data_IF_080647243433
#
_entry.id   IF_080647243433
#
_cell.length_a   1.000
_cell.length_b   1.000
_cell.length_c   1.000
_cell.angle_alpha   90.00
_cell.angle_beta   90.00
_cell.angle_gamma   90.00
#
_symmetry.space_group_name_H-M   'P 1'
#
loop_
_entity.id
_entity.type
_entity.pdbx_description
1 polymer ?
#
# COMPACT_ATOMS: atom_id res chain seq x y z
N UNK A 1 -7.75 -7.97 -1.28
CA UNK A 1 -7.63 -7.27 -1.27
C UNK A 1 -6.24 -6.44 -3.22
N UNK A 2 -5.74 -7.24 -3.10
CA UNK A 2 -5.32 -7.64 -4.84
C UNK A 2 -6.55 -7.39 -6.16
N UNK A 3 -7.98 -8.41 -5.79
CA UNK A 3 -8.84 -8.62 -6.35
C UNK A 3 -10.00 -7.34 -6.60
N UNK A 4 -10.21 -6.85 -5.23
CA UNK A 4 -11.10 -5.40 -4.80
C UNK A 4 -10.10 -4.01 -5.97
N UNK A 5 -8.37 -4.10 -5.72
CA UNK A 5 -8.12 -3.35 -6.44
C UNK A 5 -8.24 -3.25 -7.63
N UNK A 6 -7.86 -4.41 -8.33
CA UNK A 6 -8.08 -4.73 -10.26
C UNK A 6 -9.51 -4.35 -10.42
N UNK A 7 -10.59 -4.69 -9.69
CA UNK A 7 -12.07 -4.21 -9.88
C UNK A 7 -12.27 -2.87 -10.08
N UNK A 8 -11.49 -1.81 -9.18
CA UNK A 8 -11.60 -0.57 -9.23
C UNK A 8 -10.88 -0.08 -10.63
N UNK A 9 -9.97 -0.53 -11.31
CA UNK A 9 -9.34 -0.63 -12.42
C UNK A 9 -9.98 -0.28 -14.20
N UNK A 10 -9.76 -0.01 -14.74
CA UNK A 10 -10.62 0.45 -15.92
C UNK A 10 -9.49 1.15 -17.14
N UNK A 11 -10.38 1.24 -18.26
CA UNK A 11 -9.48 1.90 -19.22
C UNK A 11 -9.09 3.22 -18.79
N UNK A 12 -8.12 3.80 -18.98
CA UNK A 12 -7.17 4.63 -18.28
C UNK A 12 -6.92 5.35 -17.07
N UNK A 13 -7.74 4.12 -16.18
CA UNK A 13 -7.39 4.62 -14.75
C UNK A 13 -5.65 3.96 -14.80
N UNK A 14 -5.12 4.81 -13.71
CA UNK A 14 -3.78 5.06 -13.78
C UNK A 14 -3.98 4.51 -12.10
N UNK A 15 -2.86 2.61 -11.97
CA UNK A 15 -2.99 2.09 -11.03
C UNK A 15 -1.69 1.89 -10.06
N UNK A 16 -1.76 2.48 -8.74
CA UNK A 16 -0.54 1.93 -8.28
C UNK A 16 -0.43 1.08 -7.40
N UNK A 17 0.53 0.22 -7.32
CA UNK A 17 0.79 -0.78 -6.11
C UNK A 17 1.69 -0.16 -5.34
N UNK A 18 1.59 0.01 -4.18
CA UNK A 18 2.66 0.16 -2.78
C UNK A 18 2.58 -1.40 -2.10
N UNK A 19 4.33 -1.77 -1.59
CA UNK A 19 4.04 -3.25 -0.85
C UNK A 19 5.59 -2.64 0.19
N UNK A 20 5.28 -2.65 1.70
CA UNK A 20 6.61 -2.16 2.21
C UNK A 20 6.42 -3.77 2.98
N UNK A 21 7.23 -4.91 2.82
CA UNK A 21 7.59 -6.01 3.44
C UNK A 21 8.48 -6.93 3.16
N UNK A 22 8.36 -8.25 3.77
CA UNK A 22 9.58 -8.90 2.98
C UNK A 22 9.30 -9.80 1.49
N UNK A 23 10.41 -9.57 1.14
CA UNK A 23 9.91 -10.15 -0.54
C UNK A 23 11.48 -10.60 -1.16
N UNK A 24 11.24 -11.30 -1.88
CA UNK A 24 12.20 -12.06 -3.01
C UNK A 24 12.07 -12.11 -4.40
N UNK A 25 13.21 -12.28 -5.10
CA UNK A 25 13.29 -12.33 -6.78
C UNK A 25 13.80 -13.19 -7.23
N UNK A 26 13.44 -14.16 -8.29
CA UNK A 26 13.72 -15.08 -8.73
C UNK A 26 13.47 -15.29 -10.04
N UNK A 27 14.41 -15.03 -10.54
CA UNK A 27 14.84 -14.67 -12.18
C UNK A 27 14.04 -13.52 -12.76
N UNK A 28 13.95 -12.59 -12.31
CA UNK A 28 13.21 -11.44 -12.33
C UNK A 28 11.91 -11.11 -12.06
N UNK A 29 11.23 -12.20 -11.48
CA UNK A 29 9.97 -12.35 -10.94
C UNK A 29 9.75 -12.31 -9.25
N UNK A 30 9.29 -10.72 -8.81
CA UNK A 30 9.23 -10.24 -7.74
C UNK A 30 8.25 -10.91 -6.79
N UNK A 31 8.39 -11.62 -5.50
CA UNK A 31 7.09 -12.04 -4.99
C UNK A 31 7.09 -11.25 -3.56
N UNK A 32 5.65 -10.64 -3.20
CA UNK A 32 5.47 -10.21 -1.96
C UNK A 32 4.93 -11.41 -0.83
N UNK A 33 5.39 -11.59 0.32
CA UNK A 33 5.35 -12.46 0.97
C UNK A 33 4.96 -12.04 2.53
N UNK A 34 3.37 -12.46 2.84
CA UNK A 34 2.32 -12.58 3.57
C UNK A 34 3.09 -12.76 4.84
N UNK A 35 2.12 -12.49 5.60
CA UNK A 35 2.23 -12.97 7.38
C UNK A 35 2.39 -13.91 7.98
N UNK A 36 1.34 -14.68 7.36
CA UNK A 36 1.09 -16.16 7.25
C UNK A 36 1.80 -16.99 6.68
N UNK A 37 3.07 -16.63 5.88
CA UNK A 37 3.64 -17.69 4.95
C UNK A 37 4.71 -18.48 5.88
N UNK A 38 4.54 -19.86 5.67
CA UNK A 38 5.42 -20.58 6.36
C UNK A 38 6.87 -20.11 6.48
N UNK A 39 7.63 -20.86 7.39
CA UNK A 39 9.25 -21.16 7.29
C UNK A 39 9.71 -22.66 6.60
N UNK A 40 10.47 -22.54 5.66
CA UNK A 40 10.29 -21.84 4.57
C UNK A 40 9.08 -22.19 4.15
N UNK A 41 9.01 -20.98 2.76
CA UNK A 41 8.21 -20.18 2.27
C UNK A 41 8.45 -20.52 0.93
N UNK A 42 7.47 -20.64 -0.59
CA UNK A 42 7.63 -21.13 -1.51
C UNK A 42 6.97 -19.76 -2.49
N UNK A 43 6.94 -20.39 -3.68
CA UNK A 43 6.08 -18.72 -4.66
C UNK A 43 4.49 -19.45 -4.46
N UNK A 44 3.92 -20.47 -4.01
CA UNK A 44 2.64 -20.79 -4.28
C UNK A 44 2.19 -20.13 -2.52
N UNK A 45 2.84 -19.87 -1.77
CA UNK A 45 2.42 -19.01 -0.41
C UNK A 45 2.51 -17.49 -0.15
N UNK A 46 2.95 -16.85 -2.21
CA UNK A 46 3.24 -15.89 -2.31
C UNK A 46 2.87 -15.27 -3.09
N UNK A 47 2.70 -13.98 -3.48
CA UNK A 47 1.94 -12.83 -5.00
C UNK A 47 3.14 -12.60 -5.41
N UNK A 48 2.68 -13.22 -6.11
CA UNK A 48 3.86 -12.59 -7.93
C UNK A 48 3.44 -11.07 -8.34
N UNK A 49 4.39 -10.36 -8.26
CA UNK A 49 3.65 -9.08 -8.86
C UNK A 49 3.79 -8.78 -10.15
N UNK A 50 4.54 -9.77 -11.01
CA UNK A 50 4.24 -9.77 -12.29
C UNK A 50 2.71 -10.02 -12.96
N UNK A 51 2.20 -11.11 -12.13
CA UNK A 51 0.59 -11.63 -11.95
C UNK A 51 -0.05 -10.75 -12.04
N UNK A 52 0.03 -9.93 -11.23
CA UNK A 52 -0.84 -8.46 -11.03
C UNK A 52 -0.62 -7.37 -12.20
N UNK A 53 0.37 -7.27 -12.22
CA UNK A 53 0.86 -6.74 -13.92
C UNK A 53 -0.19 -6.80 -14.72
N UNK A 54 -0.19 -8.24 -15.14
CA UNK A 54 -0.77 -8.93 -16.15
C UNK A 54 -1.75 -8.66 -16.27
N UNK A 55 -2.72 -8.87 -15.25
CA UNK A 55 -4.26 -8.50 -14.79
C UNK A 55 -4.55 -6.74 -14.51
N UNK A 56 -3.55 -6.17 -14.19
CA UNK A 56 -4.04 -4.81 -14.90
C UNK A 56 -4.07 -4.50 -16.05
N UNK A 57 -2.88 -4.65 -16.76
CA UNK A 57 -2.72 -4.83 -18.29
C UNK A 57 -4.47 -5.22 -19.13
N UNK A 58 -4.94 -6.06 -19.00
CA UNK A 58 -6.33 -6.77 -18.64
C UNK A 58 -7.24 -5.45 -19.12
N UNK A 59 -7.45 -4.64 -17.98
CA UNK A 59 -8.12 -3.10 -17.46
C UNK A 59 -7.50 -2.18 -18.53
N UNK A 60 -7.09 -2.66 -19.46
CA UNK A 60 -6.35 -1.40 -20.10
C UNK A 60 -6.42 -0.04 -19.40
N UNK A 61 -5.08 -0.23 -18.30
CA UNK A 61 -4.88 0.91 -17.11
C UNK A 61 -4.16 1.91 -18.23
N UNK A 62 -4.01 3.00 -18.16
CA UNK A 62 -3.45 4.17 -18.73
C UNK A 62 -1.94 4.54 -17.79
N UNK A 63 -2.12 3.90 -16.90
CA UNK A 63 -0.50 4.15 -16.22
C UNK A 63 -0.40 2.99 -15.39
N UNK A 64 0.68 1.69 -14.84
CA UNK A 64 0.55 0.68 -14.15
C UNK A 64 1.70 1.52 -13.40
N UNK A 65 2.17 1.76 -11.74
CA UNK A 65 3.44 1.88 -10.97
C UNK A 65 3.05 1.13 -9.85
N UNK A 66 4.36 0.41 -9.14
CA UNK A 66 4.55 0.02 -8.81
C UNK A 66 5.75 0.27 -8.16
N UNK A 67 5.45 0.17 -6.74
CA UNK A 67 6.33 0.70 -5.81
C UNK A 67 7.03 -0.31 -4.60
N UNK A 68 8.00 -1.00 -4.73
CA UNK A 68 8.61 -2.54 -4.25
C UNK A 68 9.30 -2.26 -3.07
N UNK A 69 8.91 -1.52 -1.93
CA UNK A 69 9.39 -1.41 -0.79
C UNK A 69 10.03 -2.94 0.49
N UNK A 70 10.87 -3.64 -0.65
CA UNK A 70 11.08 -5.02 -0.16
C UNK A 70 12.64 -5.78 -0.42
N UNK A 71 13.34 -6.75 -0.03
CA UNK A 71 14.02 -7.13 -0.54
C UNK A 71 14.18 -8.22 -1.63
N UNK A 72 15.23 -8.03 -2.54
CA UNK A 72 15.02 -8.54 -3.97
C UNK A 72 16.64 -9.96 -4.16
N UNK A 73 16.68 -10.51 -2.64
CA UNK A 73 17.38 -11.90 -2.65
C UNK A 73 16.47 -12.70 -3.66
N UNK A 74 17.52 -13.81 -4.26
CA UNK A 74 16.86 -15.35 -4.50
C UNK A 74 16.69 -15.93 -3.41
N UNK A 75 14.97 -16.36 -3.31
CA UNK A 75 14.78 -17.48 -2.38
C UNK A 75 14.86 -18.79 -3.08
N UNK A 76 16.63 -19.93 -2.60
CA UNK A 76 16.44 -21.10 -2.76
C UNK A 76 15.46 -21.95 -2.64
N UNK A 77 14.52 -22.08 -1.70
CA UNK A 77 13.42 -22.69 -1.43
C UNK A 77 12.34 -23.20 -2.56
N UNK A 78 12.52 -21.94 -3.34
CA UNK A 78 11.43 -21.84 -4.56
C UNK A 78 12.07 -22.48 -5.90
N UNK A 79 12.08 -23.82 -6.11
CA UNK A 79 12.27 -24.41 -7.54
C UNK A 79 11.87 -24.08 -8.88
N UNK A 80 10.33 -23.05 -8.26
CA UNK A 80 9.88 -22.62 -9.52
C UNK A 80 10.46 -21.86 -10.10
N UNK A 81 10.06 -22.46 -11.87
CA UNK A 81 10.68 -21.39 -12.68
C UNK A 81 9.54 -20.76 -13.45
N UNK A 82 9.05 -19.78 -13.02
CA UNK A 82 7.97 -19.67 -13.48
C UNK A 82 7.95 -18.90 -15.32
N UNK A 83 7.45 -19.48 -15.97
CA UNK A 83 7.44 -18.83 -17.34
C UNK A 83 6.08 -18.20 -17.41
N UNK A 84 6.08 -17.13 -17.12
CA UNK A 84 5.08 -15.85 -17.17
C UNK A 84 4.70 -16.26 -19.10
N UNK A 85 3.84 -16.05 -19.24
CA UNK A 85 3.30 -15.32 -20.58
C UNK A 85 3.85 -13.65 -20.85
N UNK A 86 4.74 -13.33 -22.00
CA UNK A 86 5.07 -12.49 -22.33
C UNK A 86 3.88 -11.12 -22.51
N UNK A 87 4.65 -9.93 -20.90
CA UNK A 87 3.69 -9.38 -21.45
C UNK A 87 3.47 -8.31 -22.52
N UNK A 88 2.00 -7.50 -22.39
CA UNK A 88 1.92 -7.00 -23.63
C UNK A 88 2.97 -5.30 -23.84
N UNK A 89 3.06 -5.07 -24.99
CA UNK A 89 3.84 -4.21 -24.50
C UNK A 89 2.91 -2.55 -24.56
N UNK A 90 2.58 -2.06 -23.58
CA UNK A 90 1.51 -1.02 -22.78
C UNK A 90 2.24 0.25 -22.97
N UNK A 91 3.55 0.22 -22.82
CA UNK A 91 4.34 1.61 -22.67
C UNK A 91 4.23 2.57 -21.81
N UNK A 92 3.33 1.94 -20.81
CA UNK A 92 2.60 2.44 -19.41
C UNK A 92 2.92 1.84 -18.41
N UNK A 93 4.44 1.58 -18.18
CA UNK A 93 4.50 0.64 -16.70
C UNK A 93 5.92 1.26 -16.13
N UNK A 94 5.56 1.00 -14.81
CA UNK A 94 7.13 2.02 -13.91
C UNK A 94 7.24 1.48 -12.87
N UNK A 95 8.53 0.64 -12.54
CA UNK A 95 8.50 -0.04 -11.58
C UNK A 95 9.53 1.01 -10.40
N UNK A 96 9.55 1.39 -9.28
CA UNK A 96 10.41 1.95 -8.38
C UNK A 96 10.54 0.99 -7.57
N UNK A 97 11.98 0.06 -7.61
CA UNK A 97 12.36 -0.85 -7.01
C UNK A 97 13.24 -0.09 -5.76
N UNK A 98 13.08 -0.49 -4.02
CA UNK A 98 13.67 0.38 -2.87
C UNK A 98 15.11 -0.16 -2.92
N UNK A 99 15.74 -1.73 -3.57
CA UNK A 99 16.71 -1.93 -3.70
C UNK A 99 16.90 -2.40 -5.08
N UNK A 100 18.25 -2.47 -5.21
CA UNK A 100 18.77 -3.47 -6.96
C UNK A 100 18.44 -4.93 -6.46
N UNK A 101 18.57 -5.55 -7.87
CA UNK A 101 17.85 -7.10 -7.89
C UNK A 101 19.33 -7.87 -7.21
N UNK A 102 18.75 -8.65 -6.20
CA UNK A 102 19.90 -9.53 -5.62
C UNK A 102 20.40 -8.70 -4.14
N UNK A 103 20.04 -7.49 -4.08
CA UNK A 103 20.29 -6.54 -2.72
C UNK A 103 19.01 -6.78 -2.06
N UNK A 104 19.26 -5.80 -0.52
CA UNK A 104 17.87 -5.80 0.55
C UNK A 104 17.98 -4.55 0.48
N UNK A 105 16.63 -4.65 0.90
CA UNK A 105 15.96 -2.94 1.47
C UNK A 105 15.90 -3.18 2.59
N UNK A 106 16.24 -1.71 3.66
CA UNK A 106 16.42 -1.72 4.70
C UNK A 106 15.44 -0.53 5.42
N UNK A 107 15.39 -1.02 6.95
CA UNK A 107 14.61 -0.29 8.33
C UNK A 107 15.84 0.07 9.04
N UNK A 108 15.77 1.25 9.93
CA UNK A 108 16.29 1.44 10.81
C UNK A 108 15.67 0.72 11.87
N UNK A 109 16.15 -0.26 12.75
CA UNK A 109 16.02 -0.76 13.98
C UNK A 109 16.19 0.45 14.75
N UNK A 110 15.08 0.33 15.93
CA UNK A 110 15.51 0.85 17.15
C UNK A 110 14.87 2.81 16.72
N UNK A 111 14.33 2.88 15.54
CA UNK A 111 14.02 3.94 14.85
C UNK A 111 12.46 4.51 14.96
N UNK A 112 11.59 4.05 16.23
CA UNK A 112 10.72 4.37 16.43
C UNK A 112 9.22 4.59 15.23
N UNK A 113 9.20 5.71 14.87
CA UNK A 113 8.01 5.78 13.74
C UNK A 113 8.82 6.46 12.71
N UNK A 114 9.99 6.06 12.52
CA UNK A 114 10.68 6.60 11.40
C UNK A 114 10.79 5.97 10.22
N UNK A 115 10.44 6.27 9.37
CA UNK A 115 10.29 5.31 7.64
C UNK A 115 11.54 4.79 7.80
N UNK A 116 11.17 3.61 6.49
CA UNK A 116 11.92 3.19 6.03
C UNK A 116 12.82 3.43 5.02
N UNK A 117 13.98 3.08 4.34
CA UNK A 117 14.81 3.91 3.46
C UNK A 117 14.15 4.35 2.91
N UNK A 118 13.50 3.65 1.89
CA UNK A 118 12.82 4.19 0.67
C UNK A 118 11.69 5.56 0.60
N UNK A 119 10.59 5.14 1.56
CA UNK A 119 9.64 5.82 2.32
C UNK A 119 10.23 7.34 2.77
N UNK A 120 11.37 7.30 3.33
CA UNK A 120 12.20 7.95 3.78
C UNK A 120 12.33 9.60 3.29
N UNK A 121 12.91 9.20 1.34
CA UNK A 121 13.20 10.06 0.62
C UNK A 121 12.13 9.95 -0.34
N UNK A 122 11.19 9.13 -0.83
CA UNK A 122 9.96 8.92 -1.62
C UNK A 122 9.14 9.96 -1.27
N UNK A 123 8.60 10.29 0.30
CA UNK A 123 7.75 11.13 0.52
C UNK A 123 7.79 12.38 0.37
N UNK A 124 9.28 13.01 0.14
CA UNK A 124 9.77 14.78 0.23
C UNK A 124 9.21 14.84 -1.47
N UNK A 125 9.59 14.17 -2.45
CA UNK A 125 9.51 14.33 -3.69
C UNK A 125 7.70 13.67 -4.39
N UNK A 126 6.76 12.33 -3.45
CA UNK A 126 5.64 12.58 -4.10
C UNK A 126 4.93 13.43 -5.05
N UNK A 127 4.82 14.73 -3.97
CA UNK A 127 3.83 15.30 -4.45
C UNK A 127 4.19 16.61 -5.59
N UNK A 128 5.67 16.21 -6.21
CA UNK A 128 6.13 17.14 -7.00
C UNK A 128 5.12 17.07 -8.32
N UNK A 129 5.33 18.06 -8.91
CA UNK A 129 4.08 17.89 -10.41
C UNK A 129 4.84 17.51 -11.88
N UNK A 130 5.92 16.05 -11.61
CA UNK A 130 6.89 15.68 -12.51
C UNK A 130 6.51 14.05 -13.35
N UNK A 131 6.89 14.18 -14.43
CA UNK A 131 6.68 12.43 -14.88
C UNK A 131 7.06 11.53 -13.64
N UNK A 132 6.58 10.56 -13.25
CA UNK A 132 6.78 9.71 -12.45
C UNK A 132 8.07 8.94 -12.38
N UNK A 133 8.70 8.84 -14.07
CA UNK A 133 9.95 8.44 -13.83
C UNK A 133 11.20 9.67 -13.21
N UNK A 134 11.16 10.91 -13.48
CA UNK A 134 12.10 12.17 -13.07
C UNK A 134 11.57 11.95 -11.87
N UNK A 135 10.76 11.80 -11.04
CA UNK A 135 9.91 11.96 -9.60
C UNK A 135 11.11 10.92 -9.24
N UNK A 136 10.98 9.64 -9.82
CA UNK A 136 11.58 8.40 -9.23
C UNK A 136 13.35 8.83 -9.15
N UNK A 137 13.79 9.41 -10.50
CA UNK A 137 14.89 9.73 -10.54
C UNK A 137 15.79 10.81 -9.39
N UNK A 138 14.97 11.56 -9.18
CA UNK A 138 15.53 12.32 -8.25
C UNK A 138 15.30 11.30 -6.98
N UNK A 139 14.48 10.61 -6.63
CA UNK A 139 14.51 9.72 -5.34
C UNK A 139 15.88 9.15 -5.06
N UNK A 140 16.26 8.45 -6.10
CA UNK A 140 17.37 7.67 -6.25
C UNK A 140 19.01 8.59 -6.40
N UNK A 141 18.86 9.56 -6.88
CA UNK A 141 19.91 10.21 -6.41
C UNK A 141 19.89 10.88 -4.98
N UNK A 142 18.82 11.18 -3.95
CA UNK A 142 18.21 11.47 -2.78
C UNK A 142 18.99 10.45 -1.68
N UNK A 143 18.83 8.77 -2.33
CA UNK A 143 18.86 7.72 -1.79
C UNK A 143 20.42 7.56 -1.39
N UNK A 144 21.08 8.38 -3.14
CA UNK A 144 22.39 7.95 -3.10
C UNK A 144 23.63 8.93 -2.47
N UNK A 145 22.45 9.83 -1.63
CA UNK A 145 23.68 10.50 -0.71
C UNK A 145 23.62 9.80 0.71
N UNK A 146 22.80 9.11 0.88
CA UNK A 146 22.24 8.30 2.50
C UNK A 146 23.65 7.38 2.51
N UNK A 147 24.57 7.58 3.41
CA UNK A 147 26.00 7.08 4.11
C UNK A 147 25.47 5.53 5.03
N UNK A 148 24.75 5.58 4.88
CA UNK A 148 23.60 4.32 6.04
C UNK A 148 23.62 2.96 4.93
N UNK A 149 23.12 3.34 3.54
CA UNK A 149 22.65 2.61 2.64
C UNK A 149 23.96 2.40 1.77
N UNK A 150 25.12 3.18 1.78
CA UNK A 150 26.07 2.99 0.61
C UNK A 150 26.15 1.47 0.26
N UNK A 151 26.31 1.48 -0.75
CA UNK A 151 27.13 0.06 -1.25
C UNK A 151 26.11 -1.12 -0.64
N UNK A 152 24.84 -1.07 -0.05
CA UNK A 152 23.99 -1.75 0.35
C UNK A 152 22.73 -2.16 -0.18
N UNK A 153 22.29 -0.61 -0.45
CA UNK A 153 20.78 -0.49 -0.94
C UNK A 153 20.51 1.03 -1.75
N UNK A 154 20.29 0.82 -3.31
CA UNK A 154 19.87 2.00 -4.30
C UNK A 154 18.75 1.80 -4.96
N UNK A 155 18.15 2.66 -5.27
CA UNK A 155 17.19 2.43 -5.87
C UNK A 155 17.01 2.17 -7.07
N UNK A 156 16.45 1.33 -7.38
CA UNK A 156 16.75 0.62 -9.30
C UNK A 156 15.05 1.27 -10.27
N UNK A 157 14.79 2.19 -10.67
CA UNK A 157 14.13 1.98 -11.81
C UNK A 157 13.99 1.14 -12.92
N UNK A 158 12.73 0.88 -13.24
CA UNK A 158 12.34 -0.18 -14.69
C UNK A 158 11.43 0.44 -15.42
N UNK A 159 11.20 1.05 -16.24
CA UNK A 159 10.12 1.63 -17.23
C UNK A 159 10.34 1.53 -18.27
N UNK A 160 9.11 1.20 -18.82
CA UNK A 160 8.53 1.58 -20.65
C UNK A 160 7.74 2.66 -20.77
N UNK A 161 7.15 3.24 -19.45
CA UNK A 161 6.47 4.54 -19.51
C UNK A 161 6.93 5.68 -21.01
N UNK A 162 6.76 5.26 -21.91
CA UNK A 162 6.26 6.37 -23.20
C UNK A 162 5.97 7.90 -23.20
N UNK A 163 4.65 8.00 -22.19
CA UNK A 163 4.11 9.51 -22.38
C UNK A 163 4.65 10.26 -21.12
N UNK A 164 3.88 11.52 -21.00
CA UNK A 164 4.75 12.32 -19.56
C UNK A 164 3.49 12.32 -18.67
N UNK A 165 3.39 11.11 -17.89
CA UNK A 165 1.89 10.87 -17.25
C UNK A 165 2.64 10.64 -15.85
N UNK A 166 2.19 11.56 -15.18
CA UNK A 166 2.87 12.43 -13.74
C UNK A 166 1.11 11.83 -12.76
N UNK A 167 1.95 11.64 -11.25
CA UNK A 167 0.51 11.19 -10.53
C UNK A 167 0.03 12.07 -9.65
N UNK A 168 -0.20 14.08 -10.23
CA UNK A 168 -0.27 14.88 -10.03
C UNK A 168 -1.39 15.08 -11.30
N UNK A 169 -1.27 14.05 -12.49
CA UNK A 169 -2.62 14.17 -13.18
C UNK A 169 -3.96 14.50 -13.29
N UNK A 170 -4.77 15.61 -13.28
CA UNK A 170 -6.03 15.96 -13.29
C UNK A 170 -6.97 15.02 -13.87
N UNK A 171 -7.79 14.10 -12.56
CA UNK A 171 -8.99 13.24 -13.58
C UNK A 171 -9.78 13.95 -14.26
N UNK A 172 -10.22 13.47 -15.73
CA UNK A 172 -10.79 13.56 -17.01
C UNK A 172 -11.80 12.80 -16.51
N UNK A 173 -12.75 12.70 -15.90
CA UNK A 173 -14.13 12.22 -16.43
C UNK A 173 -14.93 12.03 -17.31
N UNK A 174 -14.80 11.00 -18.45
CA UNK A 174 -15.50 10.52 -19.24
C UNK A 174 -16.94 9.71 -18.19
N UNK A 175 -18.16 9.65 -18.64
CA UNK A 175 -19.44 8.65 -18.43
C UNK A 175 -19.20 7.31 -18.03
N UNK A 176 -19.33 7.42 -15.94
CA UNK A 176 -19.26 6.12 -15.72
C UNK A 176 -20.42 5.34 -15.47
N UNK A 177 -19.62 4.29 -16.04
CA UNK A 177 -21.06 2.74 -16.11
C UNK A 177 -21.63 3.18 -14.83
N UNK A 178 -22.55 2.25 -14.65
CA UNK A 178 -23.27 2.13 -13.74
C UNK A 178 -22.31 1.49 -11.91
N UNK A 179 -22.05 0.32 -12.88
CA UNK A 179 -20.86 -0.49 -12.30
C UNK A 179 -19.46 0.09 -11.54
N UNK A 180 -19.02 1.00 -12.40
CA UNK A 180 -18.25 1.46 -12.08
C UNK A 180 -18.76 2.54 -11.24
N UNK A 181 -20.25 2.92 -10.92
CA UNK A 181 -20.06 3.87 -9.88
C UNK A 181 -20.27 3.51 -8.68
N UNK A 182 -20.92 2.12 -9.13
CA UNK A 182 -20.90 1.07 -7.22
C UNK A 182 -19.67 0.84 -6.89
N UNK A 183 -18.69 0.43 -7.55
CA UNK A 183 -17.43 0.17 -7.41
C UNK A 183 -16.41 1.28 -6.73
N UNK A 184 -16.93 2.54 -7.54
CA UNK A 184 -16.61 3.84 -6.49
C UNK A 184 -16.80 4.50 -5.00
N UNK A 185 -18.39 3.89 -4.83
CA UNK A 185 -19.03 3.81 -4.22
C UNK A 185 -18.92 3.09 -2.58
N UNK A 186 -18.51 1.90 -3.39
CA UNK A 186 -17.94 1.22 -2.24
C UNK A 186 -16.25 1.22 -1.88
N UNK A 187 -15.74 1.87 -2.60
CA UNK A 187 -14.49 2.21 -2.26
C UNK A 187 -14.31 3.41 -1.30
N UNK A 188 -15.19 4.85 -1.56
CA UNK A 188 -15.87 5.96 -0.96
C UNK A 188 -16.57 5.08 0.73
N UNK A 189 -17.39 4.01 0.57
CA UNK A 189 -17.58 3.16 2.28
C UNK A 189 -16.69 3.25 2.95
N UNK A 190 -15.53 1.91 2.25
CA UNK A 190 -14.90 1.28 2.92
C UNK A 190 -14.01 2.19 3.58
N UNK A 191 -13.52 3.72 3.58
CA UNK A 191 -12.85 4.38 4.59
C UNK A 191 -14.10 5.87 5.38
N UNK A 192 -15.59 5.39 5.51
CA UNK A 192 -16.28 5.73 6.51
C UNK A 192 -16.05 5.48 7.38
N UNK A 193 -15.63 6.13 8.45
CA UNK A 193 -15.88 5.56 9.67
C UNK A 193 -17.25 5.46 10.57
N UNK A 194 -17.41 5.01 11.42
CA UNK A 194 -19.05 4.68 12.06
C UNK A 194 -19.17 6.14 12.64
N UNK A 195 -20.34 6.65 12.61
CA UNK A 195 -20.74 7.90 13.52
C UNK A 195 -20.09 8.35 14.83
N UNK A 196 -19.83 9.18 15.51
CA UNK A 196 -19.57 9.08 16.83
C UNK A 196 -20.68 8.96 17.90
N UNK A 197 -21.11 8.19 18.90
CA UNK A 197 -22.21 8.49 19.45
C UNK A 197 -22.18 8.44 21.22
N UNK A 198 -23.22 9.25 21.55
CA UNK A 198 -23.36 9.07 22.99
C UNK A 198 -24.31 8.49 23.53
N UNK A 199 -24.18 7.45 24.58
CA UNK A 199 -24.50 6.43 24.51
C UNK A 199 -25.29 6.94 26.58
N UNK A 200 -26.48 6.65 26.52
CA UNK A 200 -27.23 7.11 27.78
C UNK A 200 -27.56 5.89 28.91
N UNK A 201 -26.79 5.96 30.34
CA UNK A 201 -26.81 4.45 31.30
C UNK A 201 -28.38 5.35 31.62
N UNK A 202 -29.44 3.96 32.01
CA UNK A 202 -29.85 4.21 33.52
C UNK A 202 -30.00 4.80 34.75
N UNK A 203 -28.13 5.14 34.69
CA UNK A 203 -28.19 5.39 35.67
C UNK A 203 -27.44 7.23 35.83
N UNK A 204 -27.83 7.20 34.41
CA UNK A 204 -28.00 8.81 34.05
C UNK A 204 -26.33 9.31 33.75
N UNK A 205 -25.49 8.27 33.77
CA UNK A 205 -24.41 8.55 33.13
C UNK A 205 -24.57 8.33 31.89
N UNK A 206 -23.52 9.57 31.02
CA UNK A 206 -23.21 9.69 29.68
C UNK A 206 -21.96 9.55 29.03
N UNK A 207 -21.53 8.66 28.06
CA UNK A 207 -20.62 8.34 27.67
C UNK A 207 -20.74 8.62 26.12
N UNK A 208 -19.21 9.74 26.00
CA UNK A 208 -19.04 9.20 24.33
C UNK A 208 -18.58 8.24 23.56
N UNK A 209 -18.81 7.69 22.80
CA UNK A 209 -17.82 7.06 22.09
C UNK A 209 -17.77 7.29 20.58
N UNK A 210 -16.56 6.90 20.63
CA UNK A 210 -15.47 7.72 19.06
C UNK A 210 -15.07 6.55 18.45
N UNK A 211 -14.69 6.78 17.17
CA UNK A 211 -14.19 5.95 16.03
C UNK A 211 -12.66 6.72 15.26
N UNK A 212 -11.52 6.54 15.35
CA UNK A 212 -10.71 6.94 14.42
C UNK A 212 -10.28 5.65 13.48
N UNK A 213 -9.79 6.48 12.29
CA UNK A 213 -8.68 5.11 11.35
C UNK A 213 -7.15 5.61 11.34
N UNK A 214 -6.94 4.24 11.50
CA UNK A 214 -5.47 4.36 11.36
C UNK A 214 -4.79 4.21 9.92
N UNK A 215 -5.63 2.83 9.57
CA UNK A 215 -5.37 2.09 8.14
C UNK A 215 -7.12 1.46 7.85
N UNK A 216 -6.99 1.49 6.67
CA UNK A 216 -8.83 1.18 6.35
C UNK A 216 -8.75 -0.62 6.76
N UNK A 217 -7.98 -0.98 7.31
CA UNK A 217 -8.30 -2.53 8.26
C UNK A 217 -7.80 -2.41 9.63
N UNK A 218 -7.86 -1.43 10.22
CA UNK A 218 -7.19 -0.82 11.79
C UNK A 218 -8.06 0.55 12.12
N UNK A 219 -8.90 -0.10 13.14
CA UNK A 219 -9.94 1.15 13.46
C UNK A 219 -9.42 1.51 15.05
N UNK A 220 -9.40 2.54 15.39
CA UNK A 220 -9.19 3.10 17.17
C UNK A 220 -10.45 3.48 17.90
N UNK A 221 -11.12 2.53 18.50
CA UNK A 221 -12.40 3.12 19.47
C UNK A 221 -12.12 3.91 20.92
N UNK A 222 -12.53 4.79 21.08
CA UNK A 222 -11.75 5.70 22.48
C UNK A 222 -13.32 5.74 23.00
N UNK A 223 -13.25 5.63 24.26
CA UNK A 223 -14.38 5.80 25.43
C UNK A 223 -14.30 7.10 26.50
N UNK A 224 -15.17 8.24 26.44
CA UNK A 224 -14.79 9.04 27.83
C UNK A 224 -16.57 9.41 28.44
N UNK A 225 -16.42 9.35 29.96
CA UNK A 225 -17.46 9.99 30.46
C UNK A 225 -17.52 11.03 29.84
N UNK A 226 -18.54 11.38 29.65
CA UNK A 226 -19.63 13.45 29.24
C UNK A 226 -20.37 13.64 30.28
N UNK A 227 -20.78 12.83 31.18
CA UNK A 227 -21.67 13.48 32.23
C UNK A 227 -21.87 11.88 32.94
N UNK A 228 -21.69 12.53 34.40
CA UNK A 228 -21.41 11.90 35.66
C UNK A 228 -22.94 12.40 36.68
N UNK A 229 -23.73 11.79 36.90
CA UNK A 229 -25.11 12.29 38.65
C UNK A 229 -24.76 12.23 39.29
N UNK A 230 -24.60 12.97 40.26
CA UNK A 230 -23.83 13.69 41.61
C UNK A 230 -24.42 12.67 42.54
N UNK A 231 -24.90 11.69 42.67
CA UNK A 231 -25.82 9.97 43.04
C UNK A 231 -24.38 9.18 42.75
N UNK A 232 -23.43 9.38 41.62
CA UNK A 232 -22.62 8.36 41.01
C UNK A 232 -21.48 8.91 41.72
N UNK A 233 -20.72 8.65 43.06
CA UNK A 233 -19.91 8.43 43.50
C UNK A 233 -18.40 7.74 42.28
N UNK A 234 -18.51 6.79 41.39
CA UNK A 234 -17.58 6.56 41.06
C UNK A 234 -17.55 5.53 39.83
N UNK A 235 -17.50 5.82 38.63
CA UNK A 235 -17.51 5.17 36.82
C UNK A 235 -16.50 4.89 36.52
N UNK A 236 -16.21 3.78 35.51
CA UNK A 236 -15.94 3.55 35.21
C UNK A 236 -15.90 3.16 33.59
N UNK A 237 -15.71 3.31 32.24
CA UNK A 237 -16.14 2.90 31.15
C UNK A 237 -14.91 2.00 30.84
N UNK A 238 -15.62 0.88 30.07
CA UNK A 238 -14.55 -0.20 28.95
C UNK A 238 -15.18 -0.57 28.16
N UNK A 239 -14.54 -0.84 26.87
CA UNK A 239 -15.38 -2.11 25.45
C UNK A 239 -15.13 -3.41 26.15
N UNK A 240 -15.77 -4.41 25.96
CA UNK A 240 -15.41 -5.38 25.92
C UNK A 240 -15.90 -6.97 25.00
N UNK A 241 -16.20 -7.56 24.99
CA UNK A 241 -16.74 -8.73 23.87
C UNK A 241 -16.56 -8.36 22.22
N UNK A 242 -15.21 -7.73 21.86
CA UNK A 242 -15.23 -7.95 20.91
C UNK A 242 -15.33 -9.51 19.75
N UNK A 243 -15.48 -9.28 18.71
CA UNK A 243 -15.63 -10.95 17.98
C UNK A 243 -14.55 -11.59 18.00
N UNK A 244 -14.38 -12.33 18.26
CA UNK A 244 -12.78 -12.98 17.08
C UNK A 244 -12.44 -13.46 16.09
#
# INVERSE_FOLDING_TARGET
AVDEFLLLLDKGVYGLLYYAGHGYENFGNSFMVPVDAPNPYRSENCLCVQNILKLMQEKETGLNVFLLDMCRKRNDYDDTIPILDALKVTANIVFGYATCQGAEAFEIQHSGLANGIFMKFLKDRLLEDKKITVLLDEVAEDMGKCHLTKGKQALEIRSSLSEKRALTDPIQGTAYSAESLVRNLQWAKAHELPESMCLKFQCGVQIQLGFAAEFSNVMIIYTSIVHKPPDVLMCDAYVTDFPL
#
